data_IF_331806765664
#
_entry.id   IF_331806765664
#
_cell.length_a   1.000
_cell.length_b   1.000
_cell.length_c   1.000
_cell.angle_alpha   90.00
_cell.angle_beta   90.00
_cell.angle_gamma   90.00
#
_symmetry.space_group_name_H-M   'P 1'
#
loop_
_entity.id
_entity.type
_entity.pdbx_description
1 polymer ?
#
# COMPACT_ATOMS: atom_id res chain seq x y z
N UNK A 1 -3.11 14.53 6.02
CA UNK A 1 -3.84 15.68 5.31
C UNK A 1 -5.18 15.55 5.01
N UNK A 2 -5.98 16.51 4.96
CA UNK A 2 -7.92 16.71 4.94
C UNK A 2 -8.33 17.77 3.89
N UNK A 3 -9.42 16.59 2.77
CA UNK A 3 -9.69 17.62 2.10
C UNK A 3 -11.42 17.33 2.25
N UNK A 4 -12.09 18.05 1.76
CA UNK A 4 -13.43 18.23 1.34
C UNK A 4 -14.12 18.04 0.22
N UNK A 5 -14.84 16.45 0.01
CA UNK A 5 -15.72 16.15 -1.00
C UNK A 5 -16.61 16.22 -0.66
N UNK A 6 -17.21 16.77 -1.81
CA UNK A 6 -18.93 17.44 -1.53
C UNK A 6 -18.87 18.07 -0.15
N UNK A 7 -19.88 17.83 0.74
CA UNK A 7 -20.17 17.86 2.05
C UNK A 7 -19.77 16.91 3.18
N UNK A 8 -18.63 15.69 2.38
CA UNK A 8 -17.91 15.10 3.17
C UNK A 8 -16.54 15.81 3.38
N UNK A 9 -15.67 15.55 5.10
CA UNK A 9 -14.48 15.40 5.39
C UNK A 9 -13.89 14.41 5.47
N UNK A 10 -13.03 14.15 4.70
CA UNK A 10 -12.21 12.81 4.31
C UNK A 10 -10.52 13.36 5.36
N UNK A 11 -10.34 12.54 6.34
CA UNK A 11 -8.97 12.60 6.30
C UNK A 11 -8.26 11.78 6.34
N UNK A 12 -7.12 12.10 5.32
CA UNK A 12 -5.81 10.75 5.22
C UNK A 12 -4.71 10.95 6.01
N UNK A 13 -4.06 10.13 6.78
CA UNK A 13 -2.80 10.39 6.99
C UNK A 13 -2.24 8.84 6.58
N UNK A 14 -0.67 9.14 6.16
CA UNK A 14 0.06 8.04 5.76
C UNK A 14 1.35 7.78 6.06
N UNK A 15 1.53 6.65 6.06
CA UNK A 15 2.83 6.38 6.93
C UNK A 15 3.85 5.42 5.92
N UNK A 16 5.04 5.55 5.85
CA UNK A 16 6.00 4.59 5.72
C UNK A 16 6.45 3.63 6.42
N UNK A 17 6.11 2.79 6.36
CA UNK A 17 6.44 1.36 7.31
C UNK A 17 7.69 0.73 6.77
N UNK A 18 8.48 0.14 8.21
CA UNK A 18 9.70 -0.65 7.48
C UNK A 18 9.38 -2.38 6.95
N UNK A 19 9.89 -2.02 6.03
CA UNK A 19 9.92 -3.44 4.82
C UNK A 19 11.23 -3.63 4.27
N UNK A 20 11.09 -5.51 4.30
CA UNK A 20 12.87 -5.77 3.81
C UNK A 20 12.46 -5.50 2.32
N UNK A 21 13.98 -5.60 1.52
CA UNK A 21 14.03 -4.90 0.39
C UNK A 21 13.73 -5.91 -0.48
N UNK A 22 12.65 -5.68 -1.53
CA UNK A 22 11.90 -6.14 -2.56
C UNK A 22 12.84 -5.88 -3.84
N UNK A 23 13.97 -6.80 -4.84
CA UNK A 23 13.75 -6.23 -5.93
C UNK A 23 15.48 -5.45 -5.41
N UNK A 24 15.73 -4.20 -6.20
CA UNK A 24 16.82 -3.34 -5.93
C UNK A 24 16.32 -1.98 -5.03
N UNK A 25 15.07 -1.59 -4.82
CA UNK A 25 14.44 -0.49 -4.32
C UNK A 25 13.07 -0.65 -3.89
N UNK A 26 12.31 -0.98 -2.27
CA UNK A 26 11.32 -1.19 -2.30
C UNK A 26 10.90 -0.13 -1.42
N UNK A 27 9.40 0.25 -0.79
CA UNK A 27 8.74 0.63 0.14
C UNK A 27 7.97 0.28 0.04
N UNK A 28 7.00 0.07 1.85
CA UNK A 28 5.84 0.07 2.50
C UNK A 28 4.88 1.32 2.50
N UNK A 29 3.72 1.77 2.30
CA UNK A 29 2.87 2.45 2.56
C UNK A 29 1.46 1.98 3.30
N UNK A 30 1.68 2.75 4.81
CA UNK A 30 -0.19 2.45 5.09
C UNK A 30 -0.31 3.90 4.92
N UNK A 31 -1.80 4.04 3.95
CA UNK A 31 -2.82 5.18 4.02
C UNK A 31 -3.75 4.84 4.68
N UNK A 32 -4.59 5.52 5.83
CA UNK A 32 -5.86 6.16 6.58
C UNK A 32 -6.15 6.52 6.54
N UNK A 33 -7.66 6.49 5.89
CA UNK A 33 -8.43 7.47 5.53
C UNK A 33 -10.00 7.25 6.50
N UNK A 34 -10.52 8.47 6.85
CA UNK A 34 -11.36 8.35 7.60
C UNK A 34 -12.50 9.53 7.40
N UNK A 35 -13.61 9.32 7.65
CA UNK A 35 -14.89 9.87 6.26
C UNK A 35 -15.17 10.66 8.07
N UNK A 36 -16.02 12.07 7.28
CA UNK A 36 -16.90 12.60 8.75
C UNK A 36 -17.72 11.48 8.97
N UNK A 37 -18.27 10.83 8.54
CA UNK A 37 -18.99 9.80 9.00
C UNK A 37 -18.72 8.60 9.48
N UNK A 38 -17.38 8.56 10.19
CA UNK A 38 -16.27 7.95 11.11
C UNK A 38 -16.60 6.55 10.15
N UNK A 39 -16.89 6.16 9.20
CA UNK A 39 -15.85 5.19 8.37
C UNK A 39 -14.64 5.64 7.93
N UNK A 40 -13.59 4.57 8.25
CA UNK A 40 -12.39 4.33 8.38
C UNK A 40 -12.09 2.91 6.96
N UNK A 41 -10.73 3.52 6.42
CA UNK A 41 -10.46 2.49 5.22
C UNK A 41 -9.31 2.61 5.56
N UNK A 42 -8.66 1.50 5.13
CA UNK A 42 -6.63 1.39 5.20
C UNK A 42 -6.30 0.93 3.66
N UNK A 43 -5.60 1.36 3.33
CA UNK A 43 -4.84 1.27 2.07
C UNK A 43 -3.52 0.80 2.12
N UNK A 44 -3.03 -0.41 1.94
CA UNK A 44 -1.47 -0.72 2.63
C UNK A 44 -1.40 -1.36 1.17
N UNK A 45 0.36 -0.71 0.75
CA UNK A 45 1.15 -0.91 -0.61
C UNK A 45 1.97 -1.28 -0.31
N UNK A 46 2.84 -2.37 -0.64
CA UNK A 46 3.99 -2.68 -1.07
C UNK A 46 4.56 -2.16 -2.87
N UNK A 47 5.61 -1.32 -2.76
CA UNK A 47 6.14 -0.81 -3.84
C UNK A 47 7.87 -1.13 -4.63
N UNK A 48 7.66 -2.03 -5.41
CA UNK A 48 9.07 -2.79 -5.76
C UNK A 48 9.81 -2.01 -6.86
N UNK A 49 11.18 -1.78 -6.52
CA UNK A 49 12.00 -1.46 -8.69
C UNK A 49 12.66 -2.66 -8.91
N UNK A 50 13.07 -3.33 -9.71
CA UNK A 50 14.41 -3.82 -10.42
C UNK A 50 14.23 -4.18 -11.60
N UNK A 51 15.42 -3.82 -12.09
CA UNK A 51 15.90 -4.14 -13.70
C UNK A 51 15.15 -3.30 -14.67
N UNK A 52 14.65 -1.51 -13.91
CA UNK A 52 13.67 -0.82 -14.45
C UNK A 52 12.42 -1.70 -14.62
N UNK A 53 12.10 -2.31 -14.30
CA UNK A 53 10.32 -2.43 -13.68
C UNK A 53 10.05 -2.02 -12.49
N UNK A 54 9.08 -1.54 -12.31
CA UNK A 54 8.27 -1.51 -10.92
C UNK A 54 6.62 -1.71 -11.38
N UNK A 55 6.47 -2.63 -9.99
CA UNK A 55 5.76 -3.15 -9.68
C UNK A 55 5.05 -2.26 -7.73
N UNK A 56 3.55 -3.00 -8.38
CA UNK A 56 2.79 -2.35 -6.98
C UNK A 56 1.83 -2.90 -6.43
N UNK A 57 1.94 -3.58 -5.03
CA UNK A 57 0.68 -4.57 -5.12
C UNK A 57 0.11 -3.85 -3.79
N UNK A 58 -1.23 -4.07 -4.00
CA UNK A 58 -2.34 -3.26 -2.53
C UNK A 58 -3.27 -3.60 -2.25
N UNK A 59 -3.69 -3.96 -0.94
CA UNK A 59 -4.64 -4.01 -0.51
C UNK A 59 -5.49 -2.87 0.14
N UNK A 60 -7.16 -2.77 0.16
CA UNK A 60 -7.83 -1.84 0.60
C UNK A 60 -9.23 -2.54 1.32
N UNK A 61 -9.16 -2.36 2.66
CA UNK A 61 -10.25 -2.95 3.34
C UNK A 61 -10.90 -2.04 4.44
N UNK A 62 -11.73 -2.04 5.56
CA UNK A 62 -11.95 -1.99 7.09
C UNK A 62 -11.47 -1.97 7.82
N UNK A 63 -10.45 -3.29 7.59
CA UNK A 63 -9.96 -3.64 9.00
C UNK A 63 -8.37 -3.46 8.83
N UNK A 64 -7.76 -3.03 10.13
CA UNK A 64 -6.55 -2.53 10.01
C UNK A 64 -5.37 -3.55 9.73
N UNK A 65 -4.26 -3.05 8.71
CA UNK A 65 -3.52 -3.93 8.09
C UNK A 65 -2.62 -4.59 8.95
N UNK A 66 -2.31 -5.76 8.80
CA UNK A 66 -1.25 -7.09 9.83
C UNK A 66 0.21 -6.96 8.87
N UNK A 67 1.24 -6.80 9.60
CA UNK A 67 2.75 -7.88 8.82
C UNK A 67 2.14 -8.43 8.07
N UNK A 68 1.49 -9.76 8.22
CA UNK A 68 1.05 -10.57 7.43
C UNK A 68 0.31 -10.22 6.23
N UNK A 69 0.00 -9.41 6.03
CA UNK A 69 -0.64 -8.79 4.56
C UNK A 69 -0.32 -8.08 4.30
N UNK A 70 1.05 -7.50 4.92
CA UNK A 70 2.34 -6.70 4.25
C UNK A 70 3.63 -7.47 3.26
N UNK A 71 3.63 -8.98 4.05
CA UNK A 71 4.08 -9.91 3.81
C UNK A 71 3.76 -10.57 2.49
N UNK A 72 2.67 -10.81 2.44
CA UNK A 72 1.82 -11.27 0.68
C UNK A 72 2.04 -10.37 -0.15
N UNK A 73 1.89 -8.73 0.45
CA UNK A 73 1.69 -7.99 -1.06
C UNK A 73 3.31 -7.81 -0.98
N UNK A 74 4.33 -7.75 -0.30
CA UNK A 74 5.86 -8.06 -0.63
C UNK A 74 6.21 -9.10 -1.72
N UNK A 75 5.80 -10.19 -1.23
CA UNK A 75 6.04 -11.64 -2.26
C UNK A 75 5.40 -11.02 -3.55
N UNK A 76 3.86 -10.52 -3.68
CA UNK A 76 3.00 -10.36 -4.92
C UNK A 76 3.90 -9.45 -5.72
N UNK A 77 4.56 -8.27 -5.08
CA UNK A 77 5.28 -7.01 -5.57
C UNK A 77 6.74 -7.89 -6.49
N UNK A 78 7.27 -8.88 -5.67
CA UNK A 78 8.79 -9.69 -6.23
C UNK A 78 7.82 -10.03 -7.56
N UNK A 79 6.43 -11.07 -7.38
CA UNK A 79 6.78 -11.79 -8.17
C UNK A 79 6.19 -11.09 -9.39
N UNK A 80 5.55 -10.03 -9.48
CA UNK A 80 5.15 -9.10 -10.61
C UNK A 80 6.55 -8.23 -11.12
N UNK A 81 7.72 -8.28 -10.89
CA UNK A 81 8.77 -8.21 -11.27
C UNK A 81 9.60 -8.73 -11.86
N UNK A 82 9.30 -10.47 -11.49
CA UNK A 82 9.57 -11.72 -12.46
C UNK A 82 9.13 -11.53 -14.21
N UNK A 83 10.12 -11.38 -14.50
CA UNK A 83 9.62 -11.63 -16.77
C UNK A 83 8.57 -12.58 -16.81
N UNK A 84 7.47 -12.45 -17.00
CA UNK A 84 6.73 -13.20 -17.27
C UNK A 84 7.14 -14.17 -18.19
N UNK A 85 7.04 -15.73 -17.61
CA UNK A 85 7.89 -16.71 -17.87
C UNK A 85 7.78 -16.97 -19.66
N UNK A 86 8.52 -17.67 -20.22
CA UNK A 86 8.84 -17.70 -21.83
C UNK A 86 7.23 -18.73 -22.11
#
# INVERSE_FOLDING_TARGET
MTVTVGETIVTLVSEELPQDLVGEESYALLATETSGAGQTTYTMAVTARSNGLMASAQSVGRSEPDGILQDKLAELAAQALEPAGP
#
